data_IF_240627877848
#
_entry.id   IF_240627877848
#
_cell.length_a   1.000
_cell.length_b   1.000
_cell.length_c   1.000
_cell.angle_alpha   90.00
_cell.angle_beta   90.00
_cell.angle_gamma   90.00
#
_symmetry.space_group_name_H-M   'P 1'
#
loop_
_entity.id
_entity.type
_entity.pdbx_description
1 polymer ?
#
# COMPACT_ATOMS: atom_id res chain seq x y z
N UNK A 1 -4.10 15.61 3.89
CA UNK A 1 -4.50 14.63 5.12
C UNK A 1 -3.96 14.86 6.16
N UNK A 2 -4.41 15.31 6.86
CA UNK A 2 -3.73 15.44 8.24
C UNK A 2 -2.76 13.68 9.12
N UNK A 3 -2.12 14.02 9.36
CA UNK A 3 -1.74 12.73 10.70
C UNK A 3 -3.14 12.44 11.49
N UNK A 4 -3.22 11.46 11.75
CA UNK A 4 -4.46 10.35 12.70
C UNK A 4 -4.83 11.12 13.72
N UNK A 5 -3.88 12.03 14.28
CA UNK A 5 -4.21 13.05 15.46
C UNK A 5 -3.93 14.40 15.09
N UNK A 6 -4.47 15.40 15.55
CA UNK A 6 -4.92 16.77 15.36
C UNK A 6 -3.65 17.68 16.45
N UNK A 7 -3.16 17.04 16.87
CA UNK A 7 -2.52 17.57 18.05
C UNK A 7 -1.21 16.41 18.16
N UNK A 8 -0.03 16.85 18.60
CA UNK A 8 0.85 16.24 19.39
C UNK A 8 1.11 15.79 20.41
N UNK A 9 -0.23 16.27 21.36
CA UNK A 9 -0.38 15.54 22.84
C UNK A 9 -1.68 14.34 22.84
N UNK A 10 -1.66 14.88 21.89
CA UNK A 10 -3.64 13.67 21.37
C UNK A 10 -2.79 12.27 21.11
N UNK A 11 -1.65 12.46 20.26
CA UNK A 11 -0.79 11.46 19.99
C UNK A 11 0.01 10.64 21.27
N UNK A 12 0.26 12.04 21.67
CA UNK A 12 0.98 11.06 23.53
C UNK A 12 0.14 10.70 24.19
N UNK A 13 -0.88 11.00 24.18
CA UNK A 13 -1.75 10.58 25.68
C UNK A 13 -2.72 8.69 24.75
N UNK A 14 -2.28 8.92 23.46
CA UNK A 14 -3.08 7.76 22.96
C UNK A 14 -1.69 6.68 22.79
N UNK A 15 -0.67 6.81 22.67
CA UNK A 15 0.44 6.13 22.48
C UNK A 15 0.31 4.77 23.35
N UNK A 16 0.25 3.37 22.70
CA UNK A 16 0.42 2.25 23.50
C UNK A 16 1.51 2.53 24.63
N UNK A 17 1.46 1.55 25.84
CA UNK A 17 2.87 1.80 26.72
C UNK A 17 2.83 0.59 26.54
N UNK A 18 2.77 -0.32 25.50
CA UNK A 18 3.73 -1.26 24.86
C UNK A 18 4.97 -0.73 23.59
N UNK A 19 5.02 0.53 23.55
CA UNK A 19 5.31 1.17 22.26
C UNK A 19 6.64 2.12 22.76
N UNK A 20 7.62 2.53 22.71
CA UNK A 20 8.81 3.21 23.34
C UNK A 20 8.30 4.72 21.94
N UNK A 21 8.30 5.48 23.22
CA UNK A 21 7.96 7.09 22.27
C UNK A 21 9.20 7.59 21.69
N UNK A 22 8.63 7.94 20.14
CA UNK A 22 9.47 8.00 19.04
C UNK A 22 9.70 9.84 18.88
N UNK A 23 10.54 10.23 19.69
CA UNK A 23 10.76 11.85 19.88
C UNK A 23 10.59 13.00 18.33
N UNK A 24 11.09 12.14 17.62
CA UNK A 24 10.84 12.99 15.77
C UNK A 24 9.80 12.48 15.29
N UNK A 25 8.73 11.60 15.79
CA UNK A 25 7.48 11.43 15.51
C UNK A 25 6.67 12.65 16.24
N UNK A 26 6.88 12.66 17.48
CA UNK A 26 6.15 13.59 17.98
C UNK A 26 6.31 15.21 17.69
N UNK A 27 7.76 15.34 17.68
CA UNK A 27 7.91 16.65 16.90
C UNK A 27 7.60 16.66 15.60
N UNK A 28 7.31 15.88 14.66
CA UNK A 28 6.66 16.12 13.26
C UNK A 28 5.13 16.19 13.60
N UNK A 29 4.37 15.61 14.70
CA UNK A 29 3.30 15.94 14.74
C UNK A 29 2.94 17.57 15.01
N UNK A 30 3.55 17.81 16.17
CA UNK A 30 3.97 19.64 16.44
C UNK A 30 3.94 20.50 14.67
N UNK A 31 4.63 19.98 14.77
CA UNK A 31 4.67 20.89 12.79
C UNK A 31 4.22 20.49 11.83
N UNK A 32 2.79 19.35 11.88
CA UNK A 32 2.16 19.18 11.03
C UNK A 32 1.76 20.50 10.09
N UNK A 33 1.73 21.43 10.49
CA UNK A 33 1.38 23.00 9.35
C UNK A 33 2.12 23.20 8.66
N UNK A 34 3.34 22.29 9.08
CA UNK A 34 4.56 22.91 8.03
C UNK A 34 4.94 21.83 7.31
N UNK A 35 5.09 21.32 6.50
CA UNK A 35 5.37 20.19 5.83
C UNK A 35 6.82 20.18 5.03
N UNK A 36 7.31 21.00 5.05
CA UNK A 36 8.24 21.71 4.30
C UNK A 36 9.51 21.16 5.69
N UNK A 37 8.80 21.99 7.10
CA UNK A 37 9.93 21.89 7.87
C UNK A 37 9.93 20.09 8.48
N UNK A 38 8.67 19.65 8.63
CA UNK A 38 8.50 18.21 9.12
C UNK A 38 9.86 16.92 8.15
N UNK A 39 9.79 17.31 6.69
CA UNK A 39 10.55 16.83 6.00
C UNK A 39 12.07 16.88 6.43
N UNK A 40 12.56 18.03 6.77
CA UNK A 40 14.01 18.23 7.15
C UNK A 40 14.24 17.55 8.13
N UNK A 41 13.13 17.12 9.00
CA UNK A 41 13.58 16.40 10.47
C UNK A 41 14.52 15.10 10.38
N UNK A 42 14.38 14.93 9.48
CA UNK A 42 15.35 13.20 9.06
C UNK A 42 14.15 12.34 7.92
N UNK A 43 14.92 11.08 7.77
CA UNK A 43 14.55 10.02 6.99
C UNK A 43 12.81 9.91 7.17
N UNK A 44 12.34 9.61 8.49
CA UNK A 44 10.91 9.57 9.40
C UNK A 44 9.82 10.93 8.55
N UNK A 45 11.16 11.71 9.48
CA UNK A 45 10.19 12.88 8.75
C UNK A 45 9.90 13.55 7.21
N UNK A 46 10.75 12.72 6.68
CA UNK A 46 10.19 13.11 5.08
C UNK A 46 9.03 12.01 4.29
N UNK A 47 8.87 10.76 5.22
CA UNK A 47 7.68 9.91 4.65
C UNK A 47 6.53 10.76 5.28
N UNK A 48 6.67 11.22 6.82
CA UNK A 48 5.44 11.98 7.66
C UNK A 48 5.14 13.48 6.33
N UNK A 49 5.86 13.61 5.97
CA UNK A 49 6.04 15.10 4.51
C UNK A 49 4.60 14.86 3.65
N UNK A 50 5.40 13.52 3.50
CA UNK A 50 4.86 13.47 2.18
C UNK A 50 3.05 13.28 2.43
N UNK A 51 2.73 12.51 3.72
CA UNK A 51 1.07 12.13 3.64
C UNK A 51 0.36 13.74 4.13
N UNK A 52 0.99 14.29 4.68
CA UNK A 52 0.41 15.78 4.91
C UNK A 52 0.20 16.97 4.38
N UNK A 53 1.09 16.51 2.99
CA UNK A 53 0.93 18.42 2.12
C UNK A 53 -0.09 18.13 1.54
N UNK A 54 -0.87 18.78 1.38
CA UNK A 54 -2.47 19.65 1.05
C UNK A 54 -1.95 19.51 -1.05
N UNK A 55 -2.83 18.23 -1.54
CA UNK A 55 -2.69 18.76 -2.52
C UNK A 55 -2.16 17.45 -3.49
N UNK A 56 -1.88 16.38 -3.04
CA UNK A 56 -0.58 15.44 -3.65
C UNK A 56 -2.19 14.49 -4.19
N UNK A 57 -3.41 13.95 -3.47
CA UNK A 57 -4.30 12.75 -3.86
C UNK A 57 -5.81 12.59 -2.96
N UNK A 58 -6.29 14.04 -3.55
CA UNK A 58 -7.60 14.38 -2.26
C UNK A 58 -8.69 14.47 -3.03
N UNK A 59 -8.86 14.43 -4.23
CA UNK A 59 -10.31 13.80 -4.85
C UNK A 59 -10.62 12.82 -6.17
N UNK A 60 -9.25 13.05 -6.99
CA UNK A 60 -9.21 12.53 -8.14
C UNK A 60 -9.16 10.86 -7.87
N UNK A 61 -8.28 10.40 -6.68
CA UNK A 61 -7.70 8.92 -6.42
C UNK A 61 -8.86 8.04 -6.00
N UNK A 62 -9.73 8.58 -5.09
CA UNK A 62 -10.78 7.64 -4.34
C UNK A 62 -12.06 7.29 -5.23
N UNK A 63 -12.44 8.17 -6.03
CA UNK A 63 -13.34 8.26 -7.15
C UNK A 63 -12.57 7.20 -8.15
N UNK A 64 -11.64 7.86 -8.69
CA UNK A 64 -10.55 6.46 -9.52
C UNK A 64 -10.43 5.37 -9.04
N UNK A 65 -10.43 5.26 -7.97
CA UNK A 65 -10.24 3.65 -7.24
C UNK A 65 -11.35 3.06 -7.05
N UNK A 66 -12.68 3.64 -6.85
CA UNK A 66 -14.44 3.39 -7.02
C UNK A 66 -14.65 2.93 -8.28
N UNK A 67 -14.62 3.60 -9.02
CA UNK A 67 -14.66 3.59 -10.14
C UNK A 67 -13.61 2.46 -11.28
N UNK A 68 -12.01 2.37 -10.83
CA UNK A 68 -11.47 1.73 -10.80
C UNK A 68 -11.61 0.12 -10.65
N UNK A 69 -12.00 0.34 -8.91
CA UNK A 69 -12.46 -1.12 -8.63
C UNK A 69 -13.72 -1.54 -9.14
N UNK A 70 -14.70 -1.22 -9.60
CA UNK A 70 -16.06 -1.18 -9.92
C UNK A 70 -16.10 -1.90 -11.55
N UNK A 71 -14.95 -1.12 -11.85
CA UNK A 71 -14.44 -1.33 -13.36
C UNK A 71 -13.57 -2.23 -13.30
N UNK A 72 -12.50 -3.13 -12.48
CA UNK A 72 -12.09 -4.39 -12.24
C UNK A 72 -13.11 -5.34 -12.10
N UNK A 73 -14.44 -5.02 -11.14
CA UNK A 73 -14.85 -6.02 -10.79
C UNK A 73 -15.83 -6.15 -12.08
N UNK A 74 -16.45 -5.15 -13.04
CA UNK A 74 -17.44 -5.50 -14.08
C UNK A 74 -16.62 -6.23 -14.68
N UNK A 75 -15.09 -5.58 -15.48
CA UNK A 75 -14.20 -6.81 -16.32
C UNK A 75 -13.71 -7.95 -15.69
N UNK A 76 -13.73 -8.19 -14.35
CA UNK A 76 -13.13 -9.65 -13.55
C UNK A 76 -14.25 -10.62 -13.82
N UNK A 77 -15.67 -10.27 -14.55
CA UNK A 77 -16.10 -11.22 -15.39
C UNK A 77 -15.38 -11.42 -16.82
N UNK A 78 -15.10 -10.36 -17.32
CA UNK A 78 -14.36 -11.09 -19.17
C UNK A 78 -13.78 -11.92 -19.33
N UNK A 79 -13.10 -12.90 -18.38
CA UNK A 79 -12.28 -14.21 -18.88
C UNK A 79 -13.52 -15.27 -18.41
N UNK A 80 -14.00 -15.25 -17.94
CA UNK A 80 -15.19 -15.79 -17.71
C UNK A 80 -16.03 -16.20 -18.65
N UNK A 81 -16.99 -14.17 -19.07
CA UNK A 81 -17.68 -14.58 -20.52
C UNK A 81 -16.62 -15.04 -21.95
N UNK A 82 -15.69 -14.97 -21.72
CA UNK A 82 -15.00 -15.30 -22.77
C UNK A 82 -14.94 -16.83 -23.40
N UNK A 83 -15.00 -18.04 -21.71
CA UNK A 83 -15.25 -19.33 -21.41
C UNK A 83 -16.71 -19.10 -22.26
N UNK A 84 -17.74 -18.75 -21.13
CA UNK A 84 -18.86 -18.80 -21.52
C UNK A 84 -19.64 -18.84 -22.94
N UNK A 85 -19.01 -18.02 -23.47
CA UNK A 85 -19.39 -17.84 -25.11
C UNK A 85 -19.75 -18.62 -25.98
N UNK A 86 -18.57 -19.98 -26.09
CA UNK A 86 -17.94 -21.10 -26.84
C UNK A 86 -18.61 -22.19 -25.61
N UNK A 87 -18.59 -22.38 -24.61
CA UNK A 87 -18.68 -23.89 -23.74
C UNK A 87 -19.48 -24.46 -23.67
N UNK A 88 -19.86 -25.33 -24.41
CA UNK A 88 -20.75 -26.39 -24.45
C UNK A 88 -20.40 -27.10 -23.78
N UNK A 89 -21.31 -27.01 -22.48
CA UNK A 89 -20.36 -27.84 -21.11
C UNK A 89 -21.81 -29.04 -21.26
N UNK A 90 -21.40 -30.15 -21.50
CA UNK A 90 -22.51 -31.20 -21.31
C UNK A 90 -23.04 -31.56 -19.69
N UNK A 91 -23.77 -30.70 -19.04
CA UNK A 91 -24.26 -30.95 -17.45
C UNK A 91 -24.66 -29.25 -16.97
N UNK A 92 -26.17 -29.45 -16.88
CA UNK A 92 -27.34 -28.61 -16.25
C UNK A 92 -27.17 -27.43 -16.31
N UNK A 93 -25.50 -26.78 -15.97
CA UNK A 93 -25.67 -24.88 -15.86
C UNK A 93 -25.26 -24.38 -17.30
N UNK A 94 -25.24 -25.14 -18.64
CA UNK A 94 -25.37 -24.34 -19.80
C UNK A 94 -26.16 -24.97 -20.64
N UNK A 95 -26.70 -25.75 -20.57
CA UNK A 95 -27.75 -26.86 -21.41
C UNK A 95 -28.72 -26.02 -22.53
N UNK A 96 -29.18 -24.47 -21.78
CA UNK A 96 -30.19 -24.01 -22.58
C UNK A 96 -30.00 -22.72 -23.33
N UNK A 97 -28.47 -22.38 -23.58
CA UNK A 97 -27.91 -21.54 -24.55
C UNK A 97 -28.16 -22.02 -26.03
N UNK A 98 -28.58 -21.74 -26.94
CA UNK A 98 -28.19 -22.47 -28.54
C UNK A 98 -26.63 -22.03 -28.73
N UNK A 99 -26.04 -22.96 -29.04
CA UNK A 99 -24.34 -23.04 -29.67
C UNK A 99 -24.25 -21.58 -30.62
N UNK A 100 -23.40 -20.87 -30.17
CA UNK A 100 -23.05 -20.02 -30.88
C UNK A 100 -22.15 -19.77 -31.92
N UNK A 101 -22.50 -19.89 -33.54
CA UNK A 101 -21.39 -20.06 -34.22
C UNK A 101 -20.09 -19.60 -34.10
N UNK A 102 -19.01 -20.07 -34.43
CA UNK A 102 -17.45 -19.75 -34.57
C UNK A 102 -16.95 -18.29 -34.94
N UNK A 103 -17.86 -17.83 -36.37
CA UNK A 103 -17.44 -16.64 -36.49
C UNK A 103 -17.91 -15.72 -35.66
N UNK A 104 -18.61 -15.80 -34.47
CA UNK A 104 -19.78 -14.85 -33.81
C UNK A 104 -18.84 -15.09 -32.55
N UNK A 105 -18.62 -16.02 -31.96
CA UNK A 105 -17.90 -16.61 -30.78
C UNK A 105 -16.72 -16.13 -30.65
N UNK A 106 -16.14 -16.60 -31.53
CA UNK A 106 -14.40 -16.76 -31.19
C UNK A 106 -13.50 -14.89 -31.30
N UNK A 107 -14.54 -14.10 -32.14
CA UNK A 107 -14.46 -12.66 -32.00
C UNK A 107 -14.23 -12.51 -30.69
N UNK A 108 -15.98 -12.68 -30.39
CA UNK A 108 -16.15 -11.98 -28.87
C UNK A 108 -15.46 -12.31 -27.72
N UNK A 109 -15.44 -13.81 -27.72
CA UNK A 109 -14.22 -14.24 -26.49
C UNK A 109 -12.45 -13.70 -26.77
N UNK A 110 -12.51 -13.89 -27.80
CA UNK A 110 -11.15 -13.08 -28.25
C UNK A 110 -10.68 -11.41 -27.99
N UNK A 111 -11.79 -10.70 -27.46
CA UNK A 111 -12.05 -9.04 -27.01
C UNK A 111 -12.03 -9.22 -26.14
N UNK A 112 -12.97 -10.26 -25.34
CA UNK A 112 -12.85 -10.37 -23.75
C UNK A 112 -11.35 -10.98 -22.76
N UNK A 113 -10.66 -12.06 -23.79
CA UNK A 113 -9.08 -11.73 -23.20
C UNK A 113 -8.46 -10.55 -23.59
N UNK A 114 -8.83 -10.05 -24.65
CA UNK A 114 -7.94 -8.50 -25.10
C UNK A 114 -8.22 -7.52 -23.68
N UNK A 115 -9.54 -7.54 -23.25
CA UNK A 115 -9.95 -6.91 -22.07
C UNK A 115 -8.79 -7.28 -20.95
N UNK A 116 -9.05 -8.54 -20.88
CA UNK A 116 -8.40 -9.01 -19.27
C UNK A 116 -6.97 -8.52 -19.57
N UNK A 117 -6.36 -8.79 -20.77
CA UNK A 117 -4.78 -8.30 -21.04
C UNK A 117 -4.89 -7.47 -20.50
N UNK A 118 -5.22 -6.32 -20.82
CA UNK A 118 -5.16 -4.56 -20.30
C UNK A 118 -5.32 -4.38 -19.23
N UNK A 119 -6.66 -5.30 -18.52
CA UNK A 119 -6.61 -5.30 -17.02
C UNK A 119 -5.25 -5.57 -16.07
N UNK A 120 -5.00 -6.40 -16.19
CA UNK A 120 -3.42 -7.08 -15.72
C UNK A 120 -2.36 -6.42 -15.94
N UNK A 121 -2.33 -5.58 -16.75
CA UNK A 121 -1.31 -4.72 -17.28
C UNK A 121 -1.45 -3.51 -16.37
N UNK A 122 -2.39 -2.77 -16.61
CA UNK A 122 -3.02 -1.64 -15.62
C UNK A 122 -2.48 -2.02 -14.18
N UNK A 123 -3.06 -3.17 -13.69
CA UNK A 123 -3.23 -3.92 -12.29
C UNK A 123 -1.68 -3.78 -12.02
N UNK A 124 -0.97 -4.55 -13.17
CA UNK A 124 0.93 -4.76 -12.88
C UNK A 124 1.49 -3.28 -12.70
N UNK A 125 0.81 -2.55 -13.50
CA UNK A 125 1.52 -1.26 -13.35
C UNK A 125 1.30 -0.39 -11.73
N UNK A 126 -0.16 -0.32 -11.80
CA UNK A 126 -0.68 0.19 -10.79
C UNK A 126 0.31 -0.72 -9.07
N UNK A 127 0.52 -2.31 -9.36
CA UNK A 127 1.00 -2.35 -8.16
C UNK A 127 2.44 -2.40 -8.06
N UNK A 128 3.23 -2.49 -9.19
CA UNK A 128 4.62 -1.85 -9.57
C UNK A 128 4.64 -0.01 -8.52
N UNK A 129 3.90 0.68 -9.50
CA UNK A 129 4.21 2.01 -8.86
C UNK A 129 3.78 2.24 -7.38
N UNK A 130 2.92 1.01 -6.58
CA UNK A 130 2.54 0.80 -5.14
C UNK A 130 3.48 0.33 -4.24
N UNK A 131 4.99 0.05 -5.00
CA UNK A 131 5.83 -0.22 -4.37
C UNK A 131 5.87 -1.90 -4.00
N UNK A 132 5.21 -2.65 -5.41
CA UNK A 132 4.72 -3.78 -5.75
C UNK A 132 4.72 -4.71 -3.95
N UNK A 133 3.74 -4.34 -3.17
CA UNK A 133 3.29 -5.15 -1.93
C UNK A 133 2.79 -6.35 -2.00
N UNK A 134 2.44 -7.57 -1.54
CA UNK A 134 1.34 -8.34 -1.37
C UNK A 134 0.05 -7.69 -1.58
N UNK A 135 -0.27 -8.34 -2.93
CA UNK A 135 -1.58 -8.49 -3.23
C UNK A 135 -2.57 -9.78 -3.72
N UNK A 136 -3.28 -10.26 -2.78
CA UNK A 136 -3.47 -11.64 -3.13
C UNK A 136 -5.13 -11.17 -4.09
N UNK A 137 -5.74 -10.05 -4.07
CA UNK A 137 -6.61 -10.00 -5.20
C UNK A 137 -6.16 -9.48 -6.88
N UNK A 138 -4.64 -9.29 -6.88
CA UNK A 138 -4.66 -9.26 -8.17
C UNK A 138 -3.76 -10.69 -8.46
N UNK A 139 -3.45 -11.64 -7.40
CA UNK A 139 -3.04 -12.62 -7.90
C UNK A 139 -4.07 -13.79 -7.84
N UNK A 140 -4.98 -13.49 -7.27
CA UNK A 140 -6.56 -14.23 -7.45
C UNK A 140 -6.85 -13.94 -8.71
N UNK A 141 -6.92 -12.39 -9.33
CA UNK A 141 -7.49 -12.56 -10.79
C UNK A 141 -5.98 -12.78 -12.14
N UNK A 142 -4.69 -13.16 -11.66
CA UNK A 142 -3.89 -13.64 -12.28
C UNK A 142 -4.17 -15.38 -12.55
N UNK A 143 -4.46 -15.86 -11.32
CA UNK A 143 -4.35 -17.16 -11.54
C UNK A 143 -5.89 -17.54 -12.26
N UNK A 144 -6.81 -17.03 -11.78
CA UNK A 144 -8.17 -17.10 -12.72
C UNK A 144 -8.04 -16.94 -14.24
N UNK A 145 -7.56 -15.86 -14.67
CA UNK A 145 -7.33 -15.41 -15.79
C UNK A 145 -6.19 -16.19 -16.76
N UNK A 146 -5.53 -16.60 -15.64
CA UNK A 146 -4.49 -17.90 -16.67
C UNK A 146 -5.18 -19.04 -16.94
N UNK A 147 -5.46 -19.52 -15.81
CA UNK A 147 -6.71 -20.94 -15.88
C UNK A 147 -8.09 -20.73 -17.30
N UNK A 148 -8.84 -19.50 -17.36
CA UNK A 148 -9.30 -19.09 -18.65
C UNK A 148 -9.12 -19.30 -19.79
N UNK A 149 -7.75 -18.23 -19.64
CA UNK A 149 -6.89 -18.16 -20.75
C UNK A 149 -6.37 -19.68 -21.36
N UNK A 150 -5.91 -20.83 -20.52
CA UNK A 150 -5.92 -21.77 -20.64
C UNK A 150 -6.40 -22.41 -21.72
N UNK A 151 -8.10 -22.66 -21.10
CA UNK A 151 -9.38 -23.37 -21.38
C UNK A 151 -9.69 -22.52 -22.43
N UNK A 152 -9.39 -21.55 -22.84
CA UNK A 152 -9.71 -20.53 -24.07
C UNK A 152 -8.98 -21.27 -25.35
N UNK A 153 -7.32 -21.19 -24.70
CA UNK A 153 -6.47 -21.93 -26.30
C UNK A 153 -6.70 -23.02 -26.69
N UNK A 154 -7.22 -23.93 -25.68
CA UNK A 154 -7.63 -25.09 -26.35
C UNK A 154 -9.36 -25.28 -26.51
N UNK A 155 -10.32 -24.69 -26.32
CA UNK A 155 -11.41 -24.58 -27.05
C UNK A 155 -11.91 -23.58 -27.55
N UNK A 156 -11.23 -22.47 -27.83
CA UNK A 156 -11.16 -21.94 -29.39
C UNK A 156 -11.04 -23.13 -30.99
N UNK A 157 -9.89 -23.66 -30.22
CA UNK A 157 -9.56 -24.43 -31.78
C UNK A 157 -10.25 -25.38 -31.55
N UNK A 158 -10.95 -26.51 -30.70
CA UNK A 158 -12.50 -27.50 -30.92
C UNK A 158 -13.18 -26.65 -31.63
N UNK A 159 -13.75 -25.31 -30.93
CA UNK A 159 -15.03 -25.07 -32.37
C UNK A 159 -14.69 -24.30 -33.10
N UNK A 160 -13.44 -24.44 -33.26
CA UNK A 160 -13.14 -23.44 -35.00
C UNK A 160 -12.55 -25.02 -35.91
N UNK A 161 -12.04 -25.95 -35.41
CA UNK A 161 -11.93 -27.16 -35.97
C UNK A 161 -13.50 -27.92 -36.88
N UNK A 162 -14.62 -27.64 -35.44
CA UNK A 162 -15.91 -28.08 -35.61
C UNK A 162 -16.86 -27.19 -36.32
N UNK A 163 -16.66 -26.06 -36.92
CA UNK A 163 -16.90 -25.02 -37.70
C UNK A 163 -16.27 -24.81 -38.97
N UNK A 164 -14.99 -25.36 -39.19
CA UNK A 164 -13.85 -25.16 -40.49
C UNK A 164 -13.54 -23.59 -40.47
N UNK A 165 -13.67 -22.82 -39.78
CA UNK A 165 -13.17 -21.86 -39.25
C UNK A 165 -11.88 -21.04 -39.71
N UNK A 166 -11.18 -20.61 -40.32
CA UNK A 166 -10.01 -20.70 -40.98
C UNK A 166 -9.79 -18.97 -40.73
N UNK A 167 -9.88 -18.32 -39.45
CA UNK A 167 -9.31 -17.15 -39.33
C UNK A 167 -9.08 -17.42 -37.68
N UNK A 168 -9.04 -18.69 -37.62
CA UNK A 168 -8.40 -18.80 -35.86
C UNK A 168 -7.16 -18.03 -35.19
N UNK A 169 -6.07 -18.35 -36.17
CA UNK A 169 -4.52 -17.62 -36.22
C UNK A 169 -4.40 -16.06 -35.72
N UNK A 170 -5.43 -15.37 -36.16
CA UNK A 170 -5.53 -13.95 -35.85
C UNK A 170 -6.01 -13.63 -34.48
N UNK A 171 -6.73 -14.37 -34.45
CA UNK A 171 -7.79 -14.41 -33.06
C UNK A 171 -7.53 -14.75 -31.47
N UNK A 172 -6.38 -15.98 -32.04
CA UNK A 172 -5.84 -16.99 -30.70
C UNK A 172 -4.97 -15.47 -30.22
N UNK A 173 -4.31 -14.47 -30.55
CA UNK A 173 -3.42 -13.98 -30.19
C UNK A 173 -3.69 -12.93 -29.24
N UNK A 174 -4.52 -12.46 -28.77
CA UNK A 174 -5.12 -11.88 -27.46
C UNK A 174 -5.48 -12.57 -26.36
N UNK A 175 -5.95 -13.70 -26.54
CA UNK A 175 -6.03 -15.35 -25.73
C UNK A 175 -4.78 -15.38 -25.33
N UNK A 176 -3.81 -15.72 -26.03
CA UNK A 176 -2.17 -16.00 -25.92
C UNK A 176 -1.36 -15.21 -25.15
N UNK A 177 -1.76 -13.51 -25.56
CA UNK A 177 -1.15 -12.81 -24.71
C UNK A 177 -1.67 -12.62 -23.13
N UNK A 178 -3.04 -12.68 -23.21
CA UNK A 178 -3.38 -12.78 -21.73
C UNK A 178 -3.17 -13.57 -20.48
N UNK A 179 -2.84 -15.30 -21.13
CA UNK A 179 -2.26 -15.97 -20.92
C UNK A 179 -0.82 -16.01 -20.48
N UNK A 180 0.19 -15.26 -21.37
CA UNK A 180 1.56 -14.89 -20.68
C UNK A 180 1.54 -14.29 -20.03
N UNK A 181 0.90 -12.72 -20.12
CA UNK A 181 0.83 -11.64 -19.57
C UNK A 181 0.29 -12.22 -17.50
N UNK A 182 -0.92 -13.26 -18.09
CA UNK A 182 -1.34 -13.72 -16.34
C UNK A 182 -0.64 -14.20 -15.64
N UNK A 183 0.22 -15.44 -16.52
CA UNK A 183 1.43 -16.08 -15.91
C UNK A 183 2.40 -15.12 -15.24
N UNK A 184 3.22 -14.12 -16.31
CA UNK A 184 3.95 -13.24 -15.92
C UNK A 184 3.48 -12.28 -14.61
N UNK A 185 2.13 -11.85 -14.21
CA UNK A 185 1.96 -11.32 -13.32
C UNK A 185 1.98 -11.85 -12.11
N UNK A 186 1.30 -13.18 -12.08
CA UNK A 186 1.36 -14.25 -11.09
C UNK A 186 2.38 -14.41 -10.52
N UNK A 187 3.31 -14.88 -11.33
CA UNK A 187 5.23 -15.48 -10.77
C UNK A 187 5.40 -14.32 -10.53
N UNK A 188 5.32 -12.87 -10.97
CA UNK A 188 6.21 -12.10 -10.43
C UNK A 188 5.43 -12.12 -9.15
N UNK A 189 4.36 -11.67 -8.91
CA UNK A 189 3.76 -11.57 -7.26
C UNK A 189 4.25 -12.53 -6.08
N UNK A 190 4.50 -13.76 -6.97
CA UNK A 190 4.69 -15.12 -6.11
C UNK A 190 5.97 -14.85 -5.73
N UNK A 191 7.19 -14.41 -6.82
CA UNK A 191 8.37 -14.13 -6.81
C UNK A 191 8.74 -13.18 -5.95
N UNK A 192 8.17 -12.35 -5.36
CA UNK A 192 8.29 -11.12 -4.60
C UNK A 192 7.80 -11.92 -3.19
N UNK A 193 6.45 -12.81 -2.76
CA UNK A 193 6.65 -13.30 -1.39
C UNK A 193 7.76 -13.93 -1.42
N UNK A 194 8.39 -14.74 -1.93
CA UNK A 194 9.44 -15.48 -1.89
C UNK A 194 10.99 -15.01 -1.44
N UNK A 195 11.12 -13.53 -2.38
CA UNK A 195 11.88 -12.70 -1.82
C UNK A 195 12.05 -12.42 -0.70
N UNK A 196 10.63 -12.23 -0.18
CA UNK A 196 10.86 -10.88 1.47
C UNK A 196 10.53 -12.25 2.36
N UNK A 197 9.90 -13.49 2.06
CA UNK A 197 9.61 -14.46 2.99
C UNK A 197 10.80 -15.38 3.43
N UNK A 198 12.12 -15.24 3.48
CA UNK A 198 13.19 -15.93 4.44
C UNK A 198 12.99 -15.89 5.89
N UNK A 199 12.47 -14.02 6.21
CA UNK A 199 12.59 -13.65 7.42
C UNK A 199 11.37 -13.89 8.54
N UNK A 200 10.05 -13.51 7.99
CA UNK A 200 9.13 -13.18 8.49
C UNK A 200 8.21 -14.33 9.18
N UNK A 201 8.11 -15.74 8.63
CA UNK A 201 7.60 -16.61 8.80
C UNK A 201 7.56 -17.43 9.95
N UNK A 202 8.12 -17.26 11.07
CA UNK A 202 8.96 -17.94 12.69
C UNK A 202 9.26 -17.36 13.49
N UNK A 203 8.53 -16.18 14.16
CA UNK A 203 8.86 -15.33 15.39
C UNK A 203 6.92 -14.69 15.60
N UNK A 204 6.38 -15.77 16.65
CA UNK A 204 5.88 -15.18 17.60
C UNK A 204 6.73 -14.90 18.56
N UNK A 205 6.29 -13.62 19.30
CA UNK A 205 7.24 -12.99 19.98
C UNK A 205 8.39 -11.94 20.24
N UNK A 206 8.61 -11.13 21.15
CA UNK A 206 8.96 -10.02 21.09
C UNK A 206 10.06 -9.73 20.75
N UNK A 207 10.97 -8.41 20.24
CA UNK A 207 12.52 -8.09 20.04
C UNK A 207 13.03 -8.24 18.77
N UNK A 208 12.35 -8.10 17.67
CA UNK A 208 13.65 -7.46 17.09
C UNK A 208 13.45 -6.10 16.19
N UNK A 209 13.34 -5.09 16.49
CA UNK A 209 13.30 -4.01 15.61
C UNK A 209 14.75 -3.76 15.38
N UNK A 210 15.40 -4.29 13.91
CA UNK A 210 16.69 -4.15 13.43
C UNK A 210 16.81 -2.53 13.48
N UNK A 211 18.20 -2.10 14.48
CA UNK A 211 18.69 -1.11 14.31
C UNK A 211 18.83 -0.61 12.27
N UNK A 212 18.40 0.44 12.12
CA UNK A 212 19.09 0.69 10.78
C UNK A 212 20.15 1.99 11.92
N UNK A 213 21.25 1.71 10.86
CA UNK A 213 22.65 2.49 11.33
C UNK A 213 22.31 3.91 11.53
N UNK A 214 23.25 3.95 12.82
CA UNK A 214 24.63 4.90 12.77
C UNK A 214 24.29 6.28 11.69
N UNK A 215 23.39 7.41 12.39
CA UNK A 215 24.20 8.88 12.61
C UNK A 215 23.51 9.45 11.11
N UNK A 216 23.01 9.49 10.65
CA UNK A 216 21.87 10.29 9.44
C UNK A 216 21.51 11.60 10.48
N UNK A 217 22.26 12.63 11.15
CA UNK A 217 22.15 13.65 11.56
C UNK A 217 20.60 14.28 11.15
N UNK A 218 19.57 14.69 12.31
CA UNK A 218 18.12 15.69 11.81
C UNK A 218 19.05 17.30 11.67
N UNK A 219 18.93 17.50 10.70
CA UNK A 219 19.88 18.38 10.17
C UNK A 219 20.12 19.75 11.02
N UNK A 220 20.92 20.84 11.32
CA UNK A 220 20.77 22.10 11.56
C UNK A 220 19.59 22.96 10.48
N UNK A 221 19.34 22.36 9.16
CA UNK A 221 18.46 22.91 8.33
C UNK A 221 17.19 22.85 8.76
N UNK A 222 16.56 21.83 9.84
CA UNK A 222 15.33 21.73 10.24
C UNK A 222 14.79 22.87 11.50
N UNK A 223 16.22 23.04 12.23
CA UNK A 223 15.93 24.16 13.45
C UNK A 223 15.88 25.51 12.66
N UNK A 224 16.88 25.67 11.68
CA UNK A 224 16.58 26.88 11.06
C UNK A 224 15.41 27.44 9.93
N UNK A 225 14.83 26.12 9.46
CA UNK A 225 13.64 26.73 8.57
C UNK A 225 12.46 26.82 9.88
N UNK A 226 12.52 26.63 11.08
CA UNK A 226 11.34 26.76 12.44
C UNK A 226 11.54 28.25 12.44
N UNK A 227 13.06 28.52 12.74
CA UNK A 227 13.13 30.15 13.11
C UNK A 227 12.75 30.96 11.66
N UNK A 228 12.41 30.55 10.66
CA UNK A 228 12.08 31.02 9.41
C UNK A 228 10.36 31.40 10.00
N UNK A 229 10.17 30.39 10.90
CA UNK A 229 8.62 30.25 10.44
C UNK A 229 8.02 31.46 11.30
N UNK A 230 6.68 32.21 11.11
CA UNK A 230 6.03 33.07 11.77
C UNK A 230 5.87 32.96 13.45
N UNK A 231 6.14 34.16 14.17
CA UNK A 231 6.23 33.55 15.66
C UNK A 231 5.00 32.98 16.41
N UNK A 232 3.98 33.41 15.48
CA UNK A 232 2.66 32.66 16.59
C UNK A 232 2.44 31.56 15.88
N UNK A 233 2.91 31.10 14.79
CA UNK A 233 2.79 29.20 14.33
C UNK A 233 4.04 28.95 14.83
N UNK A 234 5.58 29.15 15.42
CA UNK A 234 6.28 28.56 16.24
C UNK A 234 5.74 28.92 17.73
N UNK A 235 4.84 29.47 18.58
CA UNK A 235 4.27 29.34 19.77
C UNK A 235 3.51 28.17 20.31
N UNK A 236 2.68 28.50 18.93
CA UNK A 236 1.80 27.06 18.88
C UNK A 236 2.34 25.71 18.78
N UNK A 237 3.30 25.94 17.84
CA UNK A 237 3.82 24.71 17.97
C UNK A 237 4.71 24.00 19.13
N UNK A 238 5.44 24.93 19.79
CA UNK A 238 6.20 24.73 20.92
C UNK A 238 5.30 24.80 22.38
N UNK A 239 4.02 25.09 22.28
CA UNK A 239 3.13 24.80 22.94
C UNK A 239 2.61 23.08 22.96
N UNK A 240 2.16 22.91 21.88
CA UNK A 240 1.71 21.64 21.41
C UNK A 240 2.82 20.15 21.71
N UNK A 241 4.30 20.56 21.43
CA UNK A 241 5.58 19.82 21.24
C UNK A 241 5.52 19.44 23.31
N UNK A 242 5.37 20.45 23.59
CA UNK A 242 5.77 20.72 25.30
C UNK A 242 4.20 20.13 26.33
N UNK A 243 3.44 20.37 25.57
CA UNK A 243 2.20 19.25 26.25
C UNK A 243 2.01 18.04 25.73
N UNK A 244 2.94 17.56 24.75
CA UNK A 244 2.70 16.38 24.72
C UNK A 244 3.83 15.28 25.35
N UNK A 245 5.11 16.21 25.47
CA UNK A 245 6.22 16.21 26.57
C UNK A 245 5.78 15.51 28.20
N UNK A 246 4.73 16.83 28.22
CA UNK A 246 4.09 16.18 29.43
C UNK A 246 3.27 15.11 29.71
N UNK A 247 2.68 15.01 28.30
CA UNK A 247 1.43 13.72 28.82
C UNK A 247 2.24 12.55 29.20
N UNK A 248 3.33 12.56 28.41
CA UNK A 248 4.31 11.19 27.97
C UNK A 248 5.16 10.96 29.38
N UNK A 249 5.55 12.39 30.13
CA UNK A 249 6.34 12.19 31.49
C UNK A 249 4.82 12.09 32.65
N UNK A 250 3.85 12.66 32.11
CA UNK A 250 2.28 11.57 32.85
C UNK A 250 2.21 10.34 33.02
N UNK A 251 2.55 9.77 31.61
CA UNK A 251 2.17 7.98 31.39
C UNK A 251 3.49 7.60 32.07
N UNK A 252 4.14 7.82 32.62
CA UNK A 252 5.49 7.20 32.73
C UNK A 252 6.33 6.67 31.58
N UNK A 253 6.08 7.24 30.58
CA UNK A 253 7.86 7.06 29.30
C UNK A 253 8.36 8.06 29.57
N UNK A 254 8.58 9.34 29.60
CA UNK A 254 9.43 10.20 30.15
C UNK A 254 9.77 10.31 32.10
N UNK A 255 11.20 10.53 32.34
CA UNK A 255 10.97 10.62 33.92
C UNK A 255 11.59 12.65 34.09
N UNK A 256 10.62 12.77 34.71
CA UNK A 256 10.79 14.45 35.04
C UNK A 256 12.24 15.32 34.47
N UNK A 257 13.11 14.48 34.71
CA UNK A 257 14.26 14.93 34.60
C UNK A 257 14.35 15.12 32.78
N UNK A 258 13.78 14.06 32.42
CA UNK A 258 14.23 13.75 30.87
C UNK A 258 13.60 14.41 30.46
N UNK A 259 12.09 15.18 30.50
CA UNK A 259 10.89 16.23 29.99
C UNK A 259 11.79 17.20 30.16
N UNK A 260 12.71 17.99 31.24
CA UNK A 260 12.79 19.20 31.58
C UNK A 260 14.33 19.43 30.80
N UNK A 261 14.84 17.80 29.81
CA UNK A 261 16.04 18.07 29.41
C UNK A 261 15.43 18.24 27.64
N UNK A 262 14.10 17.74 27.38
CA UNK A 262 13.65 18.01 26.20
C UNK A 262 12.89 18.80 25.94
N UNK A 263 12.59 19.86 26.47
CA UNK A 263 11.88 21.20 26.35
C UNK A 263 13.21 21.96 26.33
N UNK A 264 14.52 22.31 26.71
CA UNK A 264 15.66 22.67 26.36
C UNK A 264 15.80 22.67 24.91
N UNK A 265 15.86 21.65 24.30
CA UNK A 265 15.90 21.25 22.93
C UNK A 265 14.86 22.40 22.17
N UNK A 266 15.54 22.61 21.27
CA UNK A 266 15.30 24.09 20.04
C UNK A 266 14.17 23.12 18.99
N UNK A 267 13.19 23.77 18.86
CA UNK A 267 12.31 23.35 18.14
C UNK A 267 12.64 22.69 16.66
N UNK A 268 12.65 21.37 16.27
CA UNK A 268 13.15 20.32 15.18
C UNK A 268 14.23 20.22 15.67
N UNK A 269 14.87 19.98 17.22
CA UNK A 269 16.03 19.46 17.50
C UNK A 269 15.63 18.19 17.98
N UNK A 270 14.24 17.38 18.21
CA UNK A 270 14.06 16.44 19.41
C UNK A 270 14.75 15.25 19.03
N UNK A 271 14.57 14.79 17.50
CA UNK A 271 14.97 13.89 16.78
C UNK A 271 16.66 13.37 16.73
N UNK A 272 17.56 14.54 17.53
CA UNK A 272 18.56 14.21 17.90
C UNK A 272 18.96 14.03 19.49
N UNK A 273 17.92 14.37 20.21
CA UNK A 273 17.88 14.23 21.45
C UNK A 273 18.15 12.61 22.25
N UNK A 274 19.24 12.07 22.39
CA UNK A 274 19.25 11.06 23.36
C UNK A 274 18.32 10.95 25.00
N UNK A 275 17.69 9.89 24.86
CA UNK A 275 17.03 9.35 26.28
C UNK A 275 17.25 8.04 26.12
N UNK A 276 17.71 7.56 27.65
CA UNK A 276 17.59 6.20 27.97
C UNK A 276 15.93 6.32 28.48
N UNK A 277 15.47 5.11 27.45
CA UNK A 277 14.53 4.80 28.27
C UNK A 277 13.82 5.02 29.76
N UNK A 278 12.89 4.75 30.65
CA UNK A 278 12.37 4.30 31.92
C UNK A 278 12.31 3.05 31.57
N UNK A 279 13.73 2.27 32.40
CA UNK A 279 13.71 0.53 32.45
C UNK A 279 12.49 0.39 33.32
N UNK A 280 11.60 0.83 33.84
CA UNK A 280 10.57 0.68 34.85
C UNK A 280 9.01 0.67 34.36
N UNK A 281 9.09 1.04 32.85
CA UNK A 281 7.56 1.16 32.47
C UNK A 281 7.50 0.11 31.59
N UNK A 282 7.91 -0.94 31.36
CA UNK A 282 7.58 -2.11 30.93
C UNK A 282 7.28 -3.11 32.06
N UNK A 283 7.65 -2.87 32.85
CA UNK A 283 6.91 -4.10 34.05
C UNK A 283 6.16 -3.58 35.04
N UNK A 284 5.15 -2.57 35.35
CA UNK A 284 4.44 -1.99 35.67
C UNK A 284 3.06 -2.75 34.91
N UNK A 285 3.13 -2.59 33.97
CA UNK A 285 2.30 -3.06 32.88
C UNK A 285 2.05 -5.07 33.04
N UNK A 286 3.00 -5.82 33.65
CA UNK A 286 2.66 -7.15 33.85
C UNK A 286 2.26 -7.42 35.06
N UNK A 287 2.15 -7.26 35.93
CA UNK A 287 1.06 -7.49 37.01
C UNK A 287 -0.48 -7.20 37.28
#
# INVERSE_FOLDING_TARGET
MSLSYETAEEWAEELSLSVDPDLETLEAYALQRHPEVVAALGPQGAVLAERIRPGANGSRGTLSCIAGLLLFGAIGVAPILGVAIYAEAPGVLFSSVPPVAARTAIPISSWCFGITTAVLLVGAIVWLVRGARWNPALLGYAVLSFVMSGFATIGLANVAARDEFAGLACWLWPVRAALIVAAAVGLAVLLRVRHRAPDDAGASDGADRGQPDQGEQAGPDAVELVAALPEGDRERALADRNAALDALGRRGFLTGGTVGRARAVPLGGLGAFRWTGNPDAGTAARG
#
